data_IF_317136548203
#
_entry.id   IF_317136548203
#
_cell.length_a   1.000
_cell.length_b   1.000
_cell.length_c   1.000
_cell.angle_alpha   90.00
_cell.angle_beta   90.00
_cell.angle_gamma   90.00
#
_symmetry.space_group_name_H-M   'P 1'
#
loop_
_entity.id
_entity.type
_entity.pdbx_description
1 polymer ?
#
# COMPACT_ATOMS: atom_id res chain seq x y z
N UNK A 1 -15.36 8.09 51.20
CA UNK A 1 -16.67 8.52 50.41
C UNK A 1 -16.36 9.64 49.23
N UNK A 2 -15.52 10.42 49.85
CA UNK A 2 -14.95 11.24 48.47
C UNK A 2 -13.80 11.31 47.63
N UNK A 3 -13.07 10.09 48.19
CA UNK A 3 -12.31 9.19 47.16
C UNK A 3 -12.56 8.41 46.12
N UNK A 4 -13.88 8.30 46.37
CA UNK A 4 -15.17 6.64 45.53
C UNK A 4 -15.46 7.77 44.86
N UNK A 5 -15.64 8.93 44.54
CA UNK A 5 -16.45 9.90 43.90
C UNK A 5 -15.53 10.27 42.79
N UNK A 6 -13.99 10.91 43.22
CA UNK A 6 -13.31 11.25 42.67
C UNK A 6 -12.68 10.35 41.50
N UNK A 7 -12.44 8.86 41.92
CA UNK A 7 -11.93 8.13 41.05
C UNK A 7 -13.41 7.45 40.02
N UNK A 8 -14.04 7.70 40.55
CA UNK A 8 -15.56 7.54 39.08
C UNK A 8 -15.93 8.63 38.19
N UNK A 9 -15.17 9.92 38.54
CA UNK A 9 -15.35 11.29 37.75
C UNK A 9 -13.84 10.67 37.08
N UNK A 10 -12.90 10.47 37.34
CA UNK A 10 -11.73 9.98 36.76
C UNK A 10 -12.02 8.76 35.56
N UNK A 11 -12.62 8.10 35.86
CA UNK A 11 -12.88 7.22 35.02
C UNK A 11 -13.79 7.30 33.99
N UNK A 12 -14.92 8.65 34.40
CA UNK A 12 -15.70 8.74 33.08
C UNK A 12 -14.91 9.94 32.39
N UNK A 13 -14.42 10.35 32.75
CA UNK A 13 -13.72 11.49 31.81
C UNK A 13 -12.47 10.87 31.13
N UNK A 14 -11.68 9.76 31.15
CA UNK A 14 -11.11 8.80 30.84
C UNK A 14 -11.83 8.15 29.63
N UNK A 15 -13.26 7.93 29.97
CA UNK A 15 -14.17 7.17 29.15
C UNK A 15 -14.61 7.96 28.36
N UNK A 16 -14.84 9.23 28.81
CA UNK A 16 -15.32 10.37 27.49
C UNK A 16 -13.92 10.62 26.44
N UNK A 17 -13.08 10.53 26.96
CA UNK A 17 -11.49 11.20 26.06
C UNK A 17 -11.39 10.19 25.01
N UNK A 18 -11.39 8.66 25.64
CA UNK A 18 -11.44 7.82 24.57
C UNK A 18 -12.42 7.44 23.58
N UNK A 19 -13.66 7.73 23.88
CA UNK A 19 -14.44 7.64 23.06
C UNK A 19 -14.28 8.61 22.13
N UNK A 20 -13.62 10.12 22.28
CA UNK A 20 -13.58 11.33 21.25
C UNK A 20 -12.35 10.80 20.43
N UNK A 21 -11.62 10.48 21.06
CA UNK A 21 -10.35 10.25 20.10
C UNK A 21 -10.79 8.79 18.82
N UNK A 22 -11.43 8.00 19.67
CA UNK A 22 -11.96 7.04 18.47
C UNK A 22 -12.98 7.34 17.31
N UNK A 23 -13.96 8.33 17.68
CA UNK A 23 -14.85 8.72 16.72
C UNK A 23 -14.48 9.69 15.74
N UNK A 24 -13.19 10.97 16.66
CA UNK A 24 -12.29 11.66 15.54
C UNK A 24 -11.43 10.62 14.52
N UNK A 25 -10.97 9.52 15.33
CA UNK A 25 -9.79 8.68 14.88
C UNK A 25 -10.86 8.05 13.62
N UNK A 26 -12.09 7.27 13.68
CA UNK A 26 -13.11 6.89 13.00
C UNK A 26 -13.85 8.16 11.88
N UNK A 27 -14.20 9.35 11.74
CA UNK A 27 -14.11 10.63 11.07
C UNK A 27 -13.14 10.40 10.10
N UNK A 28 -11.60 10.29 10.47
CA UNK A 28 -10.53 10.69 9.80
C UNK A 28 -10.34 9.84 9.02
N UNK A 29 -10.61 8.37 9.22
CA UNK A 29 -10.68 6.73 8.29
C UNK A 29 -11.13 6.94 7.24
N UNK A 30 -12.63 7.32 7.51
CA UNK A 30 -14.03 7.78 6.43
C UNK A 30 -13.73 8.95 5.53
N UNK A 31 -13.03 10.21 6.16
CA UNK A 31 -12.64 11.34 5.58
C UNK A 31 -11.24 10.57 4.49
N UNK A 32 -10.40 9.92 5.16
CA UNK A 32 -9.46 9.61 3.54
C UNK A 32 -9.86 8.30 2.26
N UNK A 33 -11.06 7.79 2.59
CA UNK A 33 -11.67 6.85 2.31
C UNK A 33 -12.62 7.92 1.34
N UNK A 34 -13.38 8.87 1.69
CA UNK A 34 -13.78 9.61 0.92
C UNK A 34 -13.01 10.51 -0.45
N UNK A 35 -11.97 11.01 0.44
CA UNK A 35 -10.55 11.62 -0.50
C UNK A 35 -10.54 11.16 -1.38
N UNK A 36 -9.79 9.11 -0.89
CA UNK A 36 -9.18 8.90 -2.26
C UNK A 36 -10.45 8.31 -3.22
N UNK A 37 -11.63 8.55 -2.70
CA UNK A 37 -12.29 8.09 -3.70
C UNK A 37 -12.97 9.41 -4.74
N UNK A 38 -12.73 10.43 -4.46
CA UNK A 38 -12.81 11.76 -5.00
C UNK A 38 -11.59 11.77 -5.88
N UNK A 39 -10.07 11.80 -5.65
CA UNK A 39 -8.88 11.74 -5.91
C UNK A 39 -8.91 10.35 -7.40
N UNK A 40 -9.92 9.48 -7.39
CA UNK A 40 -9.85 8.51 -8.05
C UNK A 40 -10.43 8.98 -9.13
N UNK A 41 -11.85 9.45 -8.73
CA UNK A 41 -12.85 10.01 -9.82
C UNK A 41 -12.20 11.31 -10.78
N UNK A 42 -11.17 11.98 -9.85
CA UNK A 42 -11.05 12.80 -11.07
C UNK A 42 -9.45 12.50 -11.66
N UNK A 43 -9.13 11.52 -11.69
CA UNK A 43 -7.71 10.90 -12.65
C UNK A 43 -8.85 9.99 -13.93
N UNK A 44 -9.42 9.92 -13.90
CA UNK A 44 -10.08 9.64 -14.98
C UNK A 44 -10.44 10.96 -16.57
N UNK A 45 -10.17 11.97 -16.08
CA UNK A 45 -10.05 13.03 -17.11
C UNK A 45 -9.03 13.50 -17.53
N UNK A 46 -8.71 13.61 -18.80
CA UNK A 46 -7.84 14.61 -19.85
C UNK A 46 -7.44 15.85 -19.29
N UNK A 47 -8.57 16.56 -18.85
CA UNK A 47 -8.75 17.76 -18.48
C UNK A 47 -7.83 17.99 -17.09
N UNK A 48 -7.86 16.92 -16.39
CA UNK A 48 -6.94 16.54 -14.99
C UNK A 48 -5.50 17.11 -14.91
N UNK A 49 -4.69 16.22 -16.42
CA UNK A 49 -3.42 16.66 -16.79
C UNK A 49 -2.97 18.08 -16.86
N UNK A 50 -3.93 18.67 -17.19
CA UNK A 50 -4.02 20.48 -17.57
C UNK A 50 -3.94 21.51 -16.13
N UNK A 51 -4.71 20.95 -15.08
CA UNK A 51 -5.24 20.97 -13.54
C UNK A 51 -4.05 20.88 -12.82
N UNK A 52 -3.17 19.67 -13.12
CA UNK A 52 -1.97 19.39 -12.13
C UNK A 52 -0.85 20.57 -12.67
N UNK A 53 -0.43 20.39 -14.34
CA UNK A 53 0.27 21.65 -14.62
C UNK A 53 0.02 22.51 -14.40
N UNK A 54 -1.04 23.06 -14.37
CA UNK A 54 -1.85 24.59 -13.65
C UNK A 54 -1.39 24.29 -11.97
N UNK A 55 -1.88 23.89 -11.50
CA UNK A 55 -1.22 23.96 -10.31
C UNK A 55 0.22 23.90 -9.60
N UNK A 56 0.90 23.06 -10.32
CA UNK A 56 2.62 23.17 -10.58
C UNK A 56 2.85 24.75 -10.98
N UNK A 57 1.99 25.54 -12.08
CA UNK A 57 2.62 27.10 -11.80
C UNK A 57 1.91 27.50 -11.20
N UNK A 58 0.96 27.81 -10.51
CA UNK A 58 0.32 28.25 -9.23
C UNK A 58 1.13 28.08 -7.72
N UNK A 59 1.57 27.01 -7.52
CA UNK A 59 2.96 26.51 -6.69
C UNK A 59 3.80 27.34 -6.63
N UNK A 60 4.67 27.57 -8.21
CA UNK A 60 5.56 28.34 -8.54
C UNK A 60 5.26 29.52 -8.40
N UNK A 61 4.10 30.29 -8.81
CA UNK A 61 3.89 31.56 -8.57
C UNK A 61 3.57 31.92 -7.27
N UNK A 62 3.29 31.19 -6.13
CA UNK A 62 2.98 31.43 -4.89
C UNK A 62 4.13 31.64 -4.54
N UNK A 63 5.19 30.88 -4.57
CA UNK A 63 6.49 30.22 -3.83
C UNK A 63 7.66 31.90 -4.53
N UNK A 64 7.51 32.45 -5.67
CA UNK A 64 7.90 33.48 -6.20
C UNK A 64 7.67 34.82 -5.68
N UNK A 65 6.31 34.84 -4.72
CA UNK A 65 5.73 36.03 -4.35
C UNK A 65 6.26 36.77 -2.91
N UNK A 66 6.52 35.87 -1.95
CA UNK A 66 6.62 36.01 -0.61
C UNK A 66 8.36 35.20 0.14
N UNK A 67 8.81 36.90 -0.23
CA UNK A 67 10.26 36.86 0.28
C UNK A 67 10.53 36.93 2.16
N UNK A 68 9.12 37.64 2.90
CA UNK A 68 9.50 37.65 4.06
C UNK A 68 8.45 37.17 5.30
N UNK A 69 8.49 36.28 5.28
CA UNK A 69 7.09 35.14 6.17
C UNK A 69 7.99 34.31 6.79
N UNK A 70 9.10 33.64 7.85
CA UNK A 70 9.88 33.01 8.75
C UNK A 70 8.99 32.29 9.17
N UNK A 71 7.74 32.18 9.04
CA UNK A 71 6.37 30.95 9.97
C UNK A 71 5.92 29.97 9.39
N UNK A 72 6.56 28.62 9.15
CA UNK A 72 5.98 27.48 8.14
C UNK A 72 4.39 27.23 8.19
N UNK A 73 3.92 27.78 9.95
CA UNK A 73 2.23 27.19 10.31
C UNK A 73 1.29 28.71 8.96
N UNK A 74 2.22 29.47 8.93
CA UNK A 74 1.30 30.90 8.21
C UNK A 74 1.31 30.47 6.30
N UNK A 75 1.84 29.55 6.09
CA UNK A 75 2.37 29.20 4.50
C UNK A 75 1.71 27.78 4.40
N UNK A 76 1.11 27.57 5.31
CA UNK A 76 0.12 25.63 4.91
C UNK A 76 -0.74 26.40 5.23
N UNK A 77 -1.61 26.96 6.21
CA UNK A 77 -3.03 28.09 5.99
C UNK A 77 -2.99 28.76 4.96
N UNK A 78 -2.15 29.43 4.30
CA UNK A 78 -2.13 30.29 3.13
C UNK A 78 -2.49 29.28 2.16
N UNK A 79 -1.87 28.68 2.17
CA UNK A 79 -1.59 27.36 0.76
C UNK A 79 -3.42 26.59 0.70
N UNK A 80 -3.39 26.21 2.32
CA UNK A 80 -4.65 25.24 2.12
C UNK A 80 -6.17 25.75 1.70
N UNK A 81 -6.11 27.36 2.24
CA UNK A 81 -7.29 28.38 2.04
C UNK A 81 -7.31 28.57 -0.05
N UNK A 82 -5.86 28.45 -0.57
CA UNK A 82 -5.98 28.56 -2.21
C UNK A 82 -6.26 27.37 -2.73
N UNK A 83 -6.07 26.56 -2.02
CA UNK A 83 -6.48 25.00 -2.72
C UNK A 83 -7.79 24.77 -2.42
N UNK A 84 -8.59 25.04 -1.59
CA UNK A 84 -10.19 25.25 -1.13
C UNK A 84 -10.45 26.27 -1.99
N UNK A 85 -10.12 27.29 -2.40
CA UNK A 85 -10.86 28.59 -3.25
C UNK A 85 -10.61 27.48 -4.71
N UNK A 86 -9.59 27.09 -4.94
CA UNK A 86 -9.42 26.33 -6.62
C UNK A 86 -10.51 24.82 -6.61
N UNK A 87 -10.63 24.59 -5.59
CA UNK A 87 -11.51 23.72 -5.82
C UNK A 87 -13.35 23.74 -5.53
N UNK A 88 -13.52 24.98 -4.86
CA UNK A 88 -15.02 25.33 -4.93
C UNK A 88 -15.09 26.02 -6.66
N UNK A 89 -14.24 26.65 -7.21
CA UNK A 89 -14.07 27.09 -8.47
C UNK A 89 -14.39 26.39 -9.59
N UNK A 90 -13.98 25.22 -9.16
CA UNK A 90 -14.04 23.86 -10.38
C UNK A 90 -15.57 23.36 -10.17
N UNK A 91 -16.07 22.50 -8.96
CA UNK A 91 -17.66 22.62 -8.79
C UNK A 91 -18.52 23.60 -9.23
N UNK A 92 -18.60 25.01 -9.48
CA UNK A 92 -19.05 26.02 -9.70
C UNK A 92 -19.29 25.58 -11.20
N UNK A 93 -18.43 25.23 -12.00
CA UNK A 93 -18.38 25.07 -13.41
C UNK A 93 -18.97 24.20 -13.80
N UNK A 94 -19.21 23.27 -13.20
CA UNK A 94 -19.91 21.83 -13.62
C UNK A 94 -21.53 21.55 -12.96
N UNK A 95 -21.60 22.63 -12.43
CA UNK A 95 -23.22 22.82 -11.75
C UNK A 95 -24.51 23.26 -12.98
N UNK A 96 -24.78 22.61 -13.48
CA UNK A 96 -25.79 23.06 -14.99
C UNK A 96 -26.81 21.81 -14.94
N UNK A 97 -27.61 21.60 -14.25
CA UNK A 97 -29.01 21.16 -14.05
C UNK A 97 -29.11 19.88 -12.28
N UNK A 98 -29.69 20.40 -12.05
CA UNK A 98 -30.08 19.88 -10.64
C UNK A 98 -30.92 18.51 -10.93
N UNK A 99 -31.12 17.38 -10.93
CA UNK A 99 -31.51 15.89 -10.69
C UNK A 99 -32.03 15.81 -8.98
N UNK A 100 -33.00 16.03 -9.32
CA UNK A 100 -34.11 15.81 -7.68
C UNK A 100 -33.71 14.55 -7.15
N UNK A 101 -32.57 14.37 -5.68
CA UNK A 101 -32.23 13.12 -4.95
C UNK A 101 -33.02 13.26 -4.16
N UNK A 102 -33.84 12.47 -4.13
CA UNK A 102 -34.78 12.23 -2.65
C UNK A 102 -33.92 11.59 -1.82
N UNK A 103 -34.22 11.94 -0.45
CA UNK A 103 -33.69 11.58 0.39
C UNK A 103 -34.20 10.52 1.19
N UNK A 104 -33.46 9.64 1.21
CA UNK A 104 -33.78 7.91 1.93
C UNK A 104 -32.60 8.03 3.12
N UNK A 105 -33.03 7.52 3.97
CA UNK A 105 -32.58 7.90 5.58
C UNK A 105 -32.28 5.82 5.32
N UNK A 106 -30.60 6.30 5.19
CA UNK A 106 -30.06 4.41 5.59
C UNK A 106 -30.15 4.20 6.86
N UNK A 107 -31.28 3.48 6.86
CA UNK A 107 -31.15 2.05 7.78
C UNK A 107 -30.38 1.17 7.00
N UNK A 108 -29.28 0.96 7.47
CA UNK A 108 -28.50 -0.40 7.16
C UNK A 108 -29.31 -1.91 7.46
N UNK A 109 -29.99 -2.30 6.38
CA UNK A 109 -30.35 -3.38 5.84
C UNK A 109 -29.47 -4.57 5.79
N UNK A 110 -29.38 -5.36 6.60
CA UNK A 110 -29.05 -6.78 6.10
C UNK A 110 -28.98 -6.95 5.07
N UNK A 111 -28.67 -7.28 3.62
CA UNK A 111 -29.19 -7.75 2.69
C UNK A 111 -29.26 -9.00 2.69
N UNK A 112 -30.25 -9.81 2.78
CA UNK A 112 -29.68 -11.38 2.76
C UNK A 112 -29.39 -11.71 1.52
N UNK A 113 -28.13 -12.47 1.96
CA UNK A 113 -27.24 -13.28 1.08
C UNK A 113 -27.71 -13.63 -0.53
N UNK A 114 -27.71 -12.82 -1.48
CA UNK A 114 -28.52 -13.69 -2.84
C UNK A 114 -27.50 -14.31 -3.28
N UNK A 115 -27.94 -15.77 -3.22
CA UNK A 115 -27.85 -16.56 -4.26
C UNK A 115 -27.50 -16.62 -5.17
N UNK A 116 -26.73 -15.88 -6.25
CA UNK A 116 -26.57 -15.28 -7.48
C UNK A 116 -25.72 -16.45 -7.78
N UNK A 117 -26.03 -17.17 -8.84
CA UNK A 117 -25.24 -18.64 -9.15
C UNK A 117 -24.53 -17.66 -10.93
N UNK A 118 -23.14 -17.96 -10.95
CA UNK A 118 -22.70 -17.74 -12.18
C UNK A 118 -21.90 -19.27 -13.15
N UNK A 119 -22.72 -18.74 -14.27
CA UNK A 119 -22.28 -20.36 -14.75
C UNK A 119 -20.99 -19.98 -15.60
N UNK A 120 -19.86 -20.65 -15.56
CA UNK A 120 -18.88 -20.01 -17.00
C UNK A 120 -17.56 -21.14 -17.29
N UNK A 121 -17.95 -21.74 -18.08
CA UNK A 121 -16.34 -22.20 -18.82
C UNK A 121 -16.45 -23.90 -17.81
N UNK A 122 -17.41 -24.33 -17.65
CA UNK A 122 -17.35 -25.63 -16.60
C UNK A 122 -17.72 -25.73 -15.44
N UNK A 123 -17.46 -24.28 -14.36
CA UNK A 123 -17.65 -24.12 -13.25
C UNK A 123 -18.71 -23.14 -12.92
N UNK A 124 -19.47 -23.14 -11.67
CA UNK A 124 -20.40 -22.44 -11.46
C UNK A 124 -20.47 -22.24 -9.56
N UNK A 125 -20.58 -20.91 -9.46
CA UNK A 125 -20.60 -19.73 -8.63
C UNK A 125 -20.84 -19.82 -7.80
N UNK A 126 -21.38 -19.91 -5.85
CA UNK A 126 -22.71 -19.39 -5.25
C UNK A 126 -21.32 -17.75 -4.60
N UNK A 127 -22.25 -16.46 -4.64
CA UNK A 127 -22.02 -15.74 -3.69
C UNK A 127 -21.91 -16.21 -1.96
N UNK A 128 -21.26 -15.95 -1.31
CA UNK A 128 -21.48 -16.31 0.04
C UNK A 128 -21.54 -14.85 0.89
N UNK A 129 -20.93 -14.15 0.39
CA UNK A 129 -21.36 -12.68 1.05
C UNK A 129 -19.75 -11.55 0.57
N UNK A 130 -20.57 -10.52 0.12
CA UNK A 130 -19.17 -9.02 0.12
C UNK A 130 -18.55 -9.20 1.34
N UNK A 131 -16.67 -9.26 0.60
CA UNK A 131 -15.80 -8.91 1.72
C UNK A 131 -15.23 -7.97 1.10
N UNK A 132 -15.41 -6.64 0.25
CA UNK A 132 -14.96 -5.78 -0.12
C UNK A 132 -15.85 -5.26 -0.99
N UNK A 133 -15.90 -3.99 -1.42
CA UNK A 133 -16.45 -2.94 -1.90
C UNK A 133 -15.59 -1.44 -2.01
N UNK A 134 -15.52 -0.92 -3.53
CA UNK A 134 -14.46 0.26 -3.13
C UNK A 134 -14.89 0.57 -5.02
N UNK A 135 -14.20 1.84 -5.16
CA UNK A 135 -14.46 2.14 -6.38
C UNK A 135 -13.10 1.45 -7.50
N UNK A 136 -12.88 0.42 -7.08
CA UNK A 136 -12.57 -0.77 -7.85
C UNK A 136 -13.33 -1.89 -8.26
N UNK A 137 -14.31 -1.52 -7.78
CA UNK A 137 -15.55 -2.60 -7.32
C UNK A 137 -15.91 -3.46 -6.34
N UNK A 138 -16.56 -4.59 -6.71
CA UNK A 138 -16.71 -5.37 -5.55
C UNK A 138 -15.95 -6.65 -5.41
N UNK A 139 -15.90 -7.28 -4.26
CA UNK A 139 -15.10 -8.10 -3.93
C UNK A 139 -16.13 -9.22 -3.39
N UNK A 140 -16.80 -10.30 -3.85
CA UNK A 140 -17.79 -11.34 -2.87
C UNK A 140 -16.31 -12.94 -2.91
N UNK A 141 -16.72 -13.11 -1.18
CA UNK A 141 -16.53 -14.42 -1.17
C UNK A 141 -17.01 -15.62 -1.98
N UNK A 142 -17.04 -16.80 -2.69
CA UNK A 142 -17.69 -17.21 -2.94
C UNK A 142 -17.33 -18.78 -2.95
N UNK A 143 -18.26 -19.77 -2.99
CA UNK A 143 -18.19 -21.21 -3.52
C UNK A 143 -17.93 -21.69 -4.54
N UNK A 144 -17.00 -22.31 -5.54
CA UNK A 144 -17.39 -23.18 -6.27
C UNK A 144 -18.30 -24.46 -5.87
N UNK A 145 -19.00 -24.68 -7.00
CA UNK A 145 -19.93 -25.64 -6.65
C UNK A 145 -19.25 -27.24 -7.03
N UNK A 146 -18.64 -27.16 -7.80
CA UNK A 146 -18.16 -28.42 -8.90
C UNK A 146 -16.93 -29.10 -7.38
N UNK A 147 -16.08 -28.51 -6.67
CA UNK A 147 -15.14 -28.38 -6.15
C UNK A 147 -14.89 -28.30 -4.94
N UNK A 148 -16.10 -27.42 -3.89
CA UNK A 148 -16.49 -27.09 -3.30
C UNK A 148 -15.54 -26.08 -2.16
N UNK A 149 -14.53 -25.57 -3.28
CA UNK A 149 -13.28 -24.29 -3.49
C UNK A 149 -13.73 -23.39 -2.82
N UNK A 150 -13.89 -22.64 -1.89
CA UNK A 150 -13.89 -21.13 -1.30
C UNK A 150 -12.99 -20.03 -2.23
N UNK A 151 -13.36 -19.17 -3.30
CA UNK A 151 -12.44 -18.57 -3.93
C UNK A 151 -13.28 -17.01 -3.48
N UNK A 152 -12.05 -15.55 -3.84
CA UNK A 152 -12.74 -14.99 -4.27
C UNK A 152 -13.11 -14.28 -5.47
N UNK A 153 -14.07 -13.43 -5.75
CA UNK A 153 -14.33 -13.09 -6.93
C UNK A 153 -14.60 -11.22 -6.87
N UNK A 154 -13.15 -10.79 -7.87
CA UNK A 154 -13.72 -9.37 -7.88
C UNK A 154 -14.57 -8.58 -9.30
N UNK A 155 -15.68 -8.12 -8.86
CA UNK A 155 -16.47 -7.81 -10.18
C UNK A 155 -16.16 -5.89 -10.20
N UNK A 156 -15.80 -6.18 -11.50
CA UNK A 156 -15.57 -4.89 -11.72
C UNK A 156 -16.19 -4.26 -13.22
N UNK A 157 -16.90 -2.94 -13.44
CA UNK A 157 -17.59 -2.67 -14.50
C UNK A 157 -16.26 -2.08 -15.21
N UNK A 158 -16.26 -2.40 -16.76
CA UNK A 158 -15.57 -2.35 -17.66
C UNK A 158 -15.90 -1.51 -19.07
N UNK A 159 -15.65 -0.77 -19.86
CA UNK A 159 -15.76 -0.15 -21.07
C UNK A 159 -15.49 -1.21 -21.77
N UNK A 160 -16.28 -1.82 -22.92
CA UNK A 160 -16.44 -2.99 -23.85
C UNK A 160 -14.70 -2.04 -24.78
N UNK A 161 -14.49 -0.92 -24.97
CA UNK A 161 -13.43 -0.49 -26.13
C UNK A 161 -12.20 -0.61 -25.57
N UNK A 162 -12.17 -0.94 -24.29
CA UNK A 162 -10.63 -0.72 -23.43
C UNK A 162 -10.17 -2.11 -22.87
N UNK A 163 -8.65 -2.20 -23.05
CA UNK A 163 -8.37 -4.11 -22.58
C UNK A 163 -8.14 -3.40 -21.60
N UNK A 164 -8.79 -4.15 -20.35
CA UNK A 164 -8.69 -3.91 -18.76
C UNK A 164 -6.68 -4.45 -18.07
N UNK A 165 -6.07 -3.22 -18.49
CA UNK A 165 -4.78 -3.36 -17.62
C UNK A 165 -4.24 -4.56 -16.72
N UNK A 166 -4.91 -4.21 -15.52
CA UNK A 166 -5.37 -5.18 -14.48
C UNK A 166 -5.00 -6.56 -14.76
N UNK A 167 -6.21 -7.05 -15.43
CA UNK A 167 -6.34 -7.87 -16.17
C UNK A 167 -5.11 -9.13 -17.40
N UNK A 168 -4.55 -7.95 -17.89
CA UNK A 168 -3.16 -8.16 -18.61
C UNK A 168 -2.27 -8.52 -17.79
N UNK A 169 -2.19 -8.09 -17.15
CA UNK A 169 -0.38 -8.17 -15.75
C UNK A 169 -1.14 -9.02 -14.76
N UNK A 170 -2.18 -8.99 -14.20
CA UNK A 170 -2.33 -10.76 -13.80
C UNK A 170 -2.08 -11.99 -14.24
N UNK A 171 -2.83 -12.09 -15.54
CA UNK A 171 -1.86 -13.07 -16.55
C UNK A 171 -0.50 -13.52 -16.70
N UNK A 172 0.59 -12.48 -16.42
CA UNK A 172 1.63 -12.84 -16.34
C UNK A 172 2.20 -13.16 -14.99
N UNK A 173 1.47 -13.27 -14.30
CA UNK A 173 1.75 -12.93 -12.93
C UNK A 173 1.62 -14.80 -12.02
N UNK A 174 2.57 -15.50 -11.82
CA UNK A 174 2.58 -16.87 -10.81
C UNK A 174 3.64 -16.75 -9.87
N UNK A 175 3.34 -16.41 -8.78
CA UNK A 175 4.03 -16.30 -7.51
C UNK A 175 3.90 -16.48 -6.11
N UNK A 176 4.30 -16.83 -5.05
CA UNK A 176 3.29 -17.91 -3.74
C UNK A 176 3.42 -16.33 -3.19
N UNK A 177 3.72 -15.36 -3.33
CA UNK A 177 3.73 -14.19 -2.30
C UNK A 177 2.92 -13.02 -3.38
N UNK A 178 2.14 -13.39 -4.62
CA UNK A 178 1.69 -12.55 -5.12
C UNK A 178 -0.08 -13.11 -5.56
N UNK A 179 -1.27 -12.44 -5.13
CA UNK A 179 -2.24 -13.32 -5.22
C UNK A 179 -2.37 -13.73 -7.19
N UNK A 180 -2.35 -14.98 -7.20
CA UNK A 180 -2.97 -15.42 -8.66
C UNK A 180 -4.33 -15.55 -9.14
N UNK A 181 -4.35 -15.13 -10.13
CA UNK A 181 -5.71 -15.21 -10.75
C UNK A 181 -5.98 -16.64 -11.21
N UNK A 182 -7.45 -17.19 -10.96
CA UNK A 182 -7.79 -18.76 -11.48
C UNK A 182 -8.47 -18.58 -12.60
N UNK A 183 -9.27 -17.61 -12.77
CA UNK A 183 -9.95 -17.63 -13.81
C UNK A 183 -10.40 -15.95 -13.91
N UNK A 184 -11.26 -15.63 -15.13
CA UNK A 184 -11.99 -14.28 -15.48
C UNK A 184 -12.52 -14.55 -16.00
N UNK A 185 -13.82 -13.88 -16.12
CA UNK A 185 -14.73 -14.43 -17.20
C UNK A 185 -15.68 -12.92 -17.44
N UNK A 186 -16.59 -12.54 -18.41
CA UNK A 186 -17.46 -11.53 -18.49
C UNK A 186 -18.65 -11.46 -18.17
N UNK A 187 -19.16 -10.84 -17.76
CA UNK A 187 -20.95 -11.23 -17.17
C UNK A 187 -21.50 -9.51 -18.02
N UNK A 188 -22.82 -9.66 -18.32
CA UNK A 188 -23.44 -8.51 -19.04
C UNK A 188 -24.06 -7.37 -17.91
N UNK A 189 -23.40 -6.12 -18.57
CA UNK A 189 -23.89 -4.71 -17.36
C UNK A 189 -25.46 -4.23 -18.46
N UNK A 190 -25.93 -3.71 -17.47
CA UNK A 190 -27.26 -2.80 -17.90
C UNK A 190 -27.39 -2.24 -18.91
N UNK A 191 -25.84 -1.33 -19.57
CA UNK A 191 -25.37 -0.51 -20.36
C UNK A 191 -24.85 -1.55 -21.80
N UNK A 192 -25.18 -1.91 -22.93
CA UNK A 192 -24.83 -2.86 -23.87
C UNK A 192 -23.23 -2.10 -24.38
N UNK A 193 -22.43 -1.16 -24.01
CA UNK A 193 -21.28 -1.10 -24.21
C UNK A 193 -20.00 -1.57 -23.25
N UNK A 194 -20.77 -1.95 -22.02
CA UNK A 194 -20.01 -2.16 -20.79
C UNK A 194 -20.20 -3.37 -20.74
N UNK A 195 -19.42 -4.05 -19.98
CA UNK A 195 -19.28 -5.79 -19.33
C UNK A 195 -18.87 -5.72 -17.70
N UNK A 196 -19.23 -6.65 -16.99
CA UNK A 196 -19.06 -6.91 -15.60
C UNK A 196 -17.56 -7.98 -15.99
N UNK A 197 -15.96 -7.31 -15.61
CA UNK A 197 -15.25 -8.03 -15.49
C UNK A 197 -15.29 -9.25 -14.03
N UNK A 198 -15.40 -10.29 -14.21
CA UNK A 198 -15.57 -11.01 -12.98
C UNK A 198 -14.08 -11.88 -13.00
N UNK A 199 -13.00 -11.63 -12.04
CA UNK A 199 -11.69 -11.72 -11.72
C UNK A 199 -11.78 -12.85 -10.38
N UNK A 200 -11.63 -14.50 -10.70
CA UNK A 200 -11.59 -15.39 -9.38
C UNK A 200 -10.02 -15.16 -8.67
N UNK A 201 -10.15 -15.48 -7.77
CA UNK A 201 -8.33 -15.15 -7.38
C UNK A 201 -9.00 -16.29 -6.00
N UNK A 202 -7.82 -17.08 -5.03
CA UNK A 202 -7.57 -17.56 -3.74
C UNK A 202 -8.11 -16.45 -2.68
N UNK A 203 -9.06 -17.50 -1.67
CA UNK A 203 -9.69 -16.58 -0.96
C UNK A 203 -9.12 -16.64 0.43
N UNK A 204 -8.63 -15.09 0.71
CA UNK A 204 -8.15 -14.85 2.38
C UNK A 204 -9.49 -14.50 3.11
N UNK A 205 -8.81 -14.88 4.30
CA UNK A 205 -9.35 -14.01 5.43
C UNK A 205 -9.46 -12.83 5.52
N UNK A 206 -8.57 -12.29 6.20
CA UNK A 206 -7.73 -10.85 6.31
C UNK A 206 -7.27 -10.30 5.56
N UNK A 207 -7.26 -8.83 5.79
CA UNK A 207 -5.74 -7.95 5.09
C UNK A 207 -5.06 -8.02 5.90
N UNK A 208 -3.35 -7.54 6.03
CA UNK A 208 -2.68 -6.96 6.83
C UNK A 208 -3.19 -6.03 8.05
N UNK A 209 -3.65 -4.85 7.13
CA UNK A 209 -4.57 -4.11 7.75
C UNK A 209 -5.17 -4.25 8.77
N UNK A 210 -6.79 -5.29 9.16
CA UNK A 210 -7.35 -5.85 9.37
C UNK A 210 -6.88 -6.65 10.53
N UNK A 211 -5.25 -7.46 10.11
CA UNK A 211 -4.70 -8.48 11.59
C UNK A 211 -3.66 -7.62 12.07
N UNK A 212 -3.29 -6.36 11.22
CA UNK A 212 -2.53 -5.69 12.28
C UNK A 212 -3.47 -4.92 13.13
N UNK A 213 -4.37 -4.65 13.17
CA UNK A 213 -5.50 -3.63 13.55
C UNK A 213 -5.91 -4.21 14.74
N UNK A 214 -6.09 -5.71 14.47
CA UNK A 214 -6.39 -6.69 15.62
C UNK A 214 -5.64 -6.59 17.04
N UNK A 215 -4.27 -6.70 16.67
CA UNK A 215 -3.29 -6.58 17.99
C UNK A 215 -3.08 -4.88 18.57
N UNK A 216 -3.36 -3.99 17.84
CA UNK A 216 -4.02 -3.05 18.50
C UNK A 216 -4.95 -2.76 19.00
N UNK A 217 -6.32 -3.45 18.44
CA UNK A 217 -7.18 -2.99 19.90
C UNK A 217 -7.59 -3.80 21.48
N UNK A 218 -6.25 -5.15 20.57
CA UNK A 218 -6.29 -5.84 22.09
C UNK A 218 -4.76 -5.12 23.15
N UNK A 219 -4.67 -3.84 22.83
CA UNK A 219 -3.27 -3.26 23.09
C UNK A 219 -1.95 -4.03 23.31
N UNK A 220 -1.73 -4.85 22.41
CA UNK A 220 -0.62 -6.16 21.87
C UNK A 220 -0.28 -5.11 20.45
N UNK A 221 1.22 -5.30 20.52
CA UNK A 221 2.01 -5.71 19.49
C UNK A 221 2.13 -7.04 18.92
N UNK A 222 1.96 -6.86 17.41
CA UNK A 222 2.14 -8.02 16.40
C UNK A 222 3.16 -8.52 17.03
N UNK A 223 3.51 -9.71 17.39
CA UNK A 223 5.16 -10.12 17.70
C UNK A 223 6.21 -10.30 16.68
N UNK A 224 7.17 -10.16 16.60
CA UNK A 224 8.40 -9.83 16.40
C UNK A 224 8.38 -10.88 15.00
N UNK A 225 8.25 -12.10 15.19
CA UNK A 225 8.29 -13.08 14.11
C UNK A 225 7.36 -12.76 13.32
N UNK A 226 5.94 -12.84 13.36
CA UNK A 226 5.26 -12.34 12.28
C UNK A 226 5.39 -11.36 11.55
N UNK A 227 5.79 -10.11 12.17
CA UNK A 227 6.69 -8.84 11.31
C UNK A 227 7.60 -9.07 10.82
N UNK A 228 8.35 -10.52 11.09
CA UNK A 228 9.83 -10.81 9.81
C UNK A 228 9.26 -11.80 8.69
N UNK A 229 7.86 -12.55 9.19
CA UNK A 229 7.49 -13.49 8.43
C UNK A 229 6.94 -12.61 7.42
N UNK A 230 6.33 -11.27 6.97
CA UNK A 230 5.01 -11.03 6.89
C UNK A 230 6.15 -9.97 5.71
N UNK A 231 6.97 -9.50 6.70
CA UNK A 231 8.24 -8.56 5.96
C UNK A 231 8.75 -9.29 4.49
N UNK A 232 9.64 -10.26 5.35
CA UNK A 232 10.10 -11.24 3.94
C UNK A 232 9.14 -11.23 3.17
N UNK A 233 7.77 -12.23 3.15
CA UNK A 233 7.28 -12.25 1.95
C UNK A 233 6.74 -11.28 1.00
N UNK A 234 6.87 -10.24 1.66
CA UNK A 234 5.92 -9.08 0.86
C UNK A 234 7.47 -8.50 0.36
N UNK A 235 8.54 -8.42 0.29
CA UNK A 235 9.78 -8.18 0.01
C UNK A 235 10.38 -9.37 -1.18
N UNK A 236 9.79 -10.90 -0.78
CA UNK A 236 9.59 -11.50 -1.95
C UNK A 236 8.62 -11.09 -3.02
N UNK A 237 7.37 -10.87 -2.85
CA UNK A 237 6.58 -10.27 -3.92
C UNK A 237 6.52 -8.75 -4.97
N UNK A 238 7.69 -8.10 -4.58
CA UNK A 238 8.02 -6.96 -4.97
C UNK A 238 9.40 -7.06 -5.99
N UNK A 239 10.28 -7.96 -5.23
CA UNK A 239 11.29 -8.57 -5.82
C UNK A 239 10.75 -9.46 -7.50
N UNK A 240 9.95 -10.15 -7.22
CA UNK A 240 9.52 -10.91 -8.24
C UNK A 240 8.78 -10.26 -9.58
N UNK A 241 7.89 -9.22 -8.84
CA UNK A 241 7.22 -8.23 -9.81
C UNK A 241 8.22 -7.21 -10.73
N UNK A 242 9.18 -7.21 -9.70
CA UNK A 242 9.93 -5.88 -10.46
C UNK A 242 11.19 -6.34 -11.84
N UNK A 243 11.20 -8.00 -11.47
CA UNK A 243 12.03 -8.54 -12.18
C UNK A 243 11.29 -8.81 -13.82
N UNK A 244 10.04 -8.41 -13.98
CA UNK A 244 9.30 -8.83 -14.47
C UNK A 244 9.05 -7.23 -14.79
N UNK A 245 9.83 -6.16 -14.81
CA UNK A 245 9.22 -4.74 -14.95
C UNK A 245 8.21 -4.06 -14.61
N UNK A 246 7.58 -4.74 -13.67
CA UNK A 246 5.75 -4.62 -13.18
C UNK A 246 6.17 -3.53 -12.07
N UNK A 247 6.11 -2.65 -11.59
CA UNK A 247 5.44 -1.50 -10.54
C UNK A 247 4.04 -1.78 -10.08
N UNK A 248 3.81 -1.71 -8.88
CA UNK A 248 2.44 -2.17 -8.16
C UNK A 248 2.11 -0.65 -8.19
N UNK A 249 2.46 0.45 -7.62
CA UNK A 249 2.58 1.52 -7.59
C UNK A 249 1.67 2.43 -6.24
N UNK A 250 0.69 1.01 -5.36
CA UNK A 250 0.18 1.10 -4.51
C UNK A 250 -0.10 0.17 -3.59
N UNK A 251 1.31 -0.37 -2.41
CA UNK A 251 1.74 -1.18 -2.32
C UNK A 251 0.95 -0.39 -0.46
N UNK A 252 0.46 -0.73 0.05
CA UNK A 252 -0.41 -0.42 1.83
C UNK A 252 -1.05 -1.87 2.34
N UNK A 253 -1.37 -1.51 3.60
CA UNK A 253 -1.24 -3.01 4.03
C UNK A 253 -2.93 -3.27 3.55
N UNK A 254 -3.52 -2.51 3.16
CA UNK A 254 -4.71 -2.58 2.87
C UNK A 254 -4.46 -3.95 1.28
N UNK A 255 -3.74 -3.90 0.85
CA UNK A 255 -3.34 -4.33 -0.91
C UNK A 255 -2.68 -5.99 -0.11
N UNK A 256 -2.31 -5.97 1.01
CA UNK A 256 -1.69 -7.21 1.20
C UNK A 256 -2.63 -8.44 1.97
N UNK A 257 -2.90 -9.15 1.36
CA UNK A 257 -3.71 -10.30 1.85
C UNK A 257 -2.96 -11.43 2.78
N UNK A 258 -3.74 -11.92 3.94
CA UNK A 258 -2.57 -12.45 4.69
C UNK A 258 -3.46 -13.56 5.44
N UNK A 259 -3.13 -14.72 5.64
CA UNK A 259 -4.08 -15.71 6.48
C UNK A 259 -3.13 -16.22 7.70
N UNK A 260 -3.86 -15.72 8.71
CA UNK A 260 -3.39 -15.66 9.87
C UNK A 260 -3.09 -17.40 10.70
N UNK A 261 -3.46 -18.23 10.02
CA UNK A 261 -3.16 -19.60 10.72
C UNK A 261 -2.14 -20.51 10.22
N UNK A 262 -1.48 -19.75 8.65
CA UNK A 262 -0.82 -20.62 8.14
C UNK A 262 0.14 -18.75 7.87
N UNK A 263 0.41 -18.18 8.33
CA UNK A 263 1.07 -16.89 7.74
C UNK A 263 1.68 -16.53 6.90
N UNK A 264 0.64 -17.28 5.69
CA UNK A 264 0.92 -16.87 4.06
C UNK A 264 0.52 -15.40 3.88
N UNK A 265 1.17 -14.54 3.02
CA UNK A 265 1.17 -13.70 2.65
C UNK A 265 0.88 -13.11 1.21
N UNK A 266 0.27 -12.46 0.55
CA UNK A 266 0.03 -12.09 -0.67
C UNK A 266 -0.53 -10.67 -1.41
N UNK A 267 0.23 -10.26 -2.12
CA UNK A 267 0.22 -8.85 -2.60
C UNK A 267 -0.76 -9.03 -3.30
N UNK A 268 -1.85 -8.28 -3.51
CA UNK A 268 -3.26 -8.17 -3.91
C UNK A 268 -3.63 -6.86 -4.87
N UNK A 269 -4.27 -6.29 -5.47
CA UNK A 269 -4.64 -5.16 -6.01
C UNK A 269 -3.72 -4.49 -7.45
N UNK A 270 -3.65 -5.38 -8.67
CA UNK A 270 -2.76 -4.61 -9.54
C UNK A 270 -3.56 -4.01 -10.54
N UNK A 271 -4.99 -2.96 -9.98
CA UNK A 271 -5.47 -1.99 -10.37
C UNK A 271 -4.70 -0.76 -10.95
N UNK A 272 -3.51 -0.62 -9.75
CA UNK A 272 -2.35 0.49 -10.58
C UNK A 272 -1.56 0.51 -10.82
N UNK A 273 -1.33 -0.84 -10.77
CA UNK A 273 0.18 -1.35 -11.51
C UNK A 273 0.47 -1.12 -12.72
N UNK A 274 1.84 -0.76 -13.24
CA UNK A 274 2.07 -0.75 -14.69
C UNK A 274 3.69 -1.94 -15.03
N UNK A 275 3.63 -2.15 -15.94
CA UNK A 275 5.19 -2.05 -16.47
C UNK A 275 5.77 -1.37 -17.38
N UNK A 276 6.83 -1.22 -16.34
CA UNK A 276 7.65 0.25 -16.16
C UNK A 276 8.43 0.53 -18.16
N UNK A 277 8.99 0.82 -19.11
CA UNK A 277 9.63 1.41 -19.87
C UNK A 277 10.34 2.31 -19.92
N UNK A 278 11.46 1.70 -20.28
CA UNK A 278 12.87 3.27 -19.77
C UNK A 278 12.49 4.28 -20.46
N UNK A 279 11.87 5.47 -20.43
CA UNK A 279 11.96 6.47 -21.05
C UNK A 279 10.62 6.94 -21.29
N UNK A 280 9.49 6.38 -21.07
CA UNK A 280 8.06 7.02 -21.42
C UNK A 280 7.66 7.26 -19.82
N UNK A 281 7.36 8.47 -19.76
CA UNK A 281 6.46 9.48 -18.53
C UNK A 281 5.68 8.25 -18.44
N UNK A 282 5.43 8.69 -16.69
CA UNK A 282 4.42 8.12 -16.03
C UNK A 282 3.54 8.88 -15.12
N UNK A 283 2.45 8.73 -14.38
CA UNK A 283 1.74 9.36 -13.45
C UNK A 283 2.67 9.68 -12.31
N UNK A 284 3.06 11.09 -11.77
CA UNK A 284 3.56 10.87 -10.68
C UNK A 284 2.49 11.08 -9.37
N UNK A 285 1.60 11.52 -9.57
CA UNK A 285 0.17 11.45 -8.69
C UNK A 285 -0.57 10.31 -8.46
N UNK A 286 0.15 9.35 -7.76
CA UNK A 286 0.04 8.15 -7.47
C UNK A 286 0.54 7.55 -6.31
N UNK A 287 -0.05 6.12 -6.25
CA UNK A 287 0.18 6.10 -4.44
C UNK A 287 -0.72 6.38 -3.60
N UNK A 288 -0.83 6.04 -2.70
CA UNK A 288 -1.61 6.09 -1.40
C UNK A 288 -1.04 6.74 -0.40
N UNK A 289 -1.30 7.96 0.01
CA UNK A 289 -0.35 9.03 1.00
C UNK A 289 0.80 8.55 1.60
N UNK A 290 -0.07 7.72 2.78
CA UNK A 290 1.19 7.15 3.58
C UNK A 290 2.10 6.54 3.11
N UNK A 291 2.10 5.75 2.27
CA UNK A 291 3.47 4.80 1.51
C UNK A 291 4.01 5.51 0.39
N UNK A 292 3.50 6.57 -0.14
CA UNK A 292 4.16 7.55 -0.91
C UNK A 292 5.34 7.82 -1.21
N UNK A 293 6.33 7.12 -1.93
CA UNK A 293 7.51 7.54 -1.86
C UNK A 293 8.29 9.06 -2.27
N UNK A 294 8.99 9.79 -1.97
CA UNK A 294 9.23 11.03 -1.90
C UNK A 294 9.73 11.50 -3.74
N UNK A 295 10.39 10.57 -3.89
CA UNK A 295 9.96 11.66 -5.57
C UNK A 295 8.83 11.38 -5.93
N UNK A 296 7.61 10.79 -5.93
CA UNK A 296 6.48 11.07 -6.43
C UNK A 296 5.86 12.25 -6.15
N UNK A 297 6.31 12.65 -4.69
CA UNK A 297 5.65 14.08 -3.86
C UNK A 297 6.61 15.09 -5.20
N UNK A 298 8.26 15.01 -5.30
CA UNK A 298 8.49 15.60 -5.80
C UNK A 298 8.08 16.00 -7.31
N UNK A 299 7.17 15.26 -7.65
CA UNK A 299 6.83 15.07 -9.19
C UNK A 299 7.31 14.47 -9.94
N UNK A 300 8.35 13.16 -9.83
CA UNK A 300 9.22 12.70 -10.59
C UNK A 300 8.32 11.97 -11.97
N UNK A 301 7.83 11.82 -12.92
CA UNK A 301 7.52 11.23 -14.15
C UNK A 301 8.48 10.16 -14.29
N UNK A 302 9.93 10.04 -14.25
CA UNK A 302 10.81 8.99 -14.78
C UNK A 302 10.91 8.62 -13.06
N UNK A 303 10.62 7.50 -12.86
CA UNK A 303 10.49 6.78 -11.66
C UNK A 303 10.35 5.20 -11.90
N UNK A 304 11.29 4.27 -10.73
CA UNK A 304 11.35 3.02 -11.46
C UNK A 304 10.34 2.28 -10.38
N UNK A 305 10.56 0.81 -9.92
CA UNK A 305 10.31 -0.02 -8.94
C UNK A 305 10.48 0.59 -7.63
N UNK A 306 11.63 0.88 -7.87
CA UNK A 306 11.80 1.75 -6.30
C UNK A 306 10.74 2.59 -5.26
N UNK A 307 10.35 3.00 -6.45
CA UNK A 307 9.10 3.66 -5.45
C UNK A 307 8.22 2.38 -4.74
N UNK A 308 8.06 1.36 -5.05
CA UNK A 308 7.17 -0.33 -4.26
C UNK A 308 8.12 -0.03 -3.06
N UNK A 309 9.70 0.08 -2.93
CA UNK A 309 10.06 -0.45 -1.84
C UNK A 309 10.15 0.61 -0.77
N UNK A 310 10.44 2.26 -1.12
CA UNK A 310 9.78 2.97 -0.14
C UNK A 310 8.79 2.33 0.70
N UNK A 311 7.27 2.43 -0.28
CA UNK A 311 6.18 1.56 0.48
C UNK A 311 6.38 0.45 1.16
N UNK A 312 7.02 -0.52 1.11
CA UNK A 312 7.27 -1.43 1.85
C UNK A 312 7.82 -1.25 2.96
N UNK A 313 9.09 -0.39 3.05
CA UNK A 313 9.59 0.59 4.19
C UNK A 313 8.93 0.60 5.36
N UNK A 314 7.55 1.52 4.29
CA UNK A 314 6.56 2.26 5.40
C UNK A 314 5.53 1.21 5.87
N UNK A 315 5.32 0.06 5.16
CA UNK A 315 4.47 -1.03 5.91
C UNK A 315 5.20 -1.84 7.04
N UNK A 316 6.84 -2.15 6.74
CA UNK A 316 7.29 -2.67 7.91
C UNK A 316 7.54 -1.90 9.12
N UNK A 317 7.68 -0.22 8.69
CA UNK A 317 7.94 0.53 10.10
C UNK A 317 6.24 0.77 10.55
N UNK A 318 5.13 0.71 10.16
CA UNK A 318 4.10 0.61 10.49
C UNK A 318 3.47 -0.60 11.48
N UNK A 319 3.74 -1.94 11.01
CA UNK A 319 3.84 -3.48 11.68
C UNK A 319 4.64 -2.85 13.12
N UNK A 320 5.80 -2.87 12.66
CA UNK A 320 6.62 -2.11 13.99
C UNK A 320 5.78 -1.35 15.23
N UNK A 321 5.66 -0.04 14.81
CA UNK A 321 4.66 1.09 14.90
C UNK A 321 3.71 0.14 15.65
N UNK A 322 2.61 -0.10 15.21
CA UNK A 322 0.95 -0.60 15.19
C UNK A 322 0.75 0.79 14.48
N UNK A 323 1.07 1.81 13.51
CA UNK A 323 0.37 3.26 12.91
C UNK A 323 1.44 3.86 12.05
N UNK A 324 0.79 3.67 11.05
CA UNK A 324 1.37 4.43 9.96
C UNK A 324 2.99 5.58 10.35
N UNK A 325 3.78 5.12 9.52
CA UNK A 325 5.00 6.10 10.14
C UNK A 325 5.05 7.39 9.51
N UNK A 326 4.28 8.01 8.80
CA UNK A 326 4.43 9.05 7.86
C UNK A 326 3.00 9.16 7.55
N UNK A 327 2.05 10.12 8.35
CA UNK A 327 0.93 10.71 8.26
C UNK A 327 0.48 12.12 8.34
N UNK A 328 0.71 12.29 7.07
CA UNK A 328 0.19 14.07 6.07
C UNK A 328 -0.73 13.64 5.69
N UNK A 329 -1.96 14.84 6.14
CA UNK A 329 -2.92 15.15 5.57
C UNK A 329 -3.07 15.73 3.64
N UNK A 330 -1.73 16.39 3.67
CA UNK A 330 -1.93 16.68 2.11
C UNK A 330 -0.74 16.25 1.55
N UNK A 331 -0.09 16.28 0.35
CA UNK A 331 0.99 16.10 -0.64
C UNK A 331 1.97 16.60 0.23
N UNK A 332 1.83 17.69 0.57
CA UNK A 332 2.84 19.00 1.29
C UNK A 332 3.30 17.99 2.57
N UNK A 333 2.44 18.33 3.48
CA UNK A 333 2.36 17.62 4.54
C UNK A 333 2.81 16.45 5.24
N UNK A 334 2.41 15.52 3.79
CA UNK A 334 3.38 13.98 3.74
C UNK A 334 4.70 14.29 3.42
N UNK A 335 5.31 15.52 3.01
CA UNK A 335 6.37 15.52 2.64
C UNK A 335 7.12 16.37 4.05
N UNK A 336 6.60 17.28 4.88
CA UNK A 336 6.70 17.22 6.38
C UNK A 336 7.34 16.68 7.39
N UNK A 337 6.12 15.49 7.02
CA UNK A 337 5.95 14.15 7.47
C UNK A 337 7.60 13.37 7.77
N UNK A 338 8.42 13.07 6.53
CA UNK A 338 8.77 12.88 5.72
C UNK A 338 10.37 13.45 6.34
N UNK A 339 9.67 14.47 6.14
CA UNK A 339 11.18 15.37 7.21
C UNK A 339 11.52 15.77 8.13
N UNK A 340 10.48 15.42 9.39
CA UNK A 340 10.83 15.14 10.57
C UNK A 340 11.84 14.05 11.15
N UNK A 341 11.49 13.39 9.76
CA UNK A 341 12.33 11.29 10.36
C UNK A 341 13.67 11.98 9.67
N UNK A 342 13.68 11.78 8.45
CA UNK A 342 14.68 11.73 7.19
C UNK A 342 15.29 12.78 7.53
N UNK A 343 15.19 14.11 7.89
CA UNK A 343 15.40 15.48 7.60
C UNK A 343 15.55 16.20 6.49
N UNK A 344 15.86 17.03 6.21
CA UNK A 344 15.85 17.83 4.83
C UNK A 344 16.66 17.74 4.18
N UNK A 345 15.97 16.82 2.95
CA UNK A 345 17.05 16.24 1.48
C UNK A 345 17.72 17.74 1.02
N UNK A 346 18.90 16.77 0.70
CA UNK A 346 20.43 17.93 -0.11
C UNK A 346 19.62 17.69 -1.60
N UNK A 347 20.02 18.82 -2.24
CA UNK A 347 20.22 19.21 -3.50
C UNK A 347 20.73 18.06 -4.07
N UNK A 348 21.95 17.45 -4.13
CA UNK A 348 22.24 16.08 -4.62
C UNK A 348 20.87 15.12 -4.39
N UNK A 349 20.36 14.68 -3.11
CA UNK A 349 19.34 14.15 -2.74
C UNK A 349 18.25 14.36 -3.81
N UNK A 350 17.88 15.37 -3.87
CA UNK A 350 16.10 16.27 -4.75
C UNK A 350 16.60 16.14 -6.31
N UNK A 351 17.56 16.02 -6.95
CA UNK A 351 17.75 15.80 -7.86
C UNK A 351 17.97 14.85 -8.16
N UNK A 352 18.54 13.47 -7.67
CA UNK A 352 18.36 11.95 -7.71
C UNK A 352 16.93 11.53 -7.89
N UNK A 353 15.96 12.19 -6.87
CA UNK A 353 14.71 12.07 -7.19
C UNK A 353 13.88 12.61 -8.48
N UNK A 354 14.04 14.00 -8.91
CA UNK A 354 13.44 14.38 -9.79
C UNK A 354 14.54 15.21 -10.22
N UNK A 355 15.04 15.06 -11.33
CA UNK A 355 16.15 15.87 -11.99
C UNK A 355 16.02 17.05 -12.59
N UNK A 356 14.96 17.48 -12.84
CA UNK A 356 14.01 18.49 -13.03
C UNK A 356 13.50 19.10 -12.22
N UNK A 357 13.65 19.24 -11.14
CA UNK A 357 12.94 19.66 -9.55
C UNK A 357 13.90 21.14 -10.05
N UNK A 358 12.82 22.23 -9.83
CA UNK A 358 13.74 23.46 -9.97
C UNK A 358 14.11 24.33 -7.99
N UNK A 359 15.76 24.04 -7.99
CA UNK A 359 15.79 23.67 -6.55
C UNK A 359 15.80 24.99 -6.13
N UNK A 360 16.08 25.62 -7.24
CA UNK A 360 16.58 27.41 -6.99
C UNK A 360 15.48 28.63 -6.15
N UNK A 361 13.93 27.94 -6.79
CA UNK A 361 12.97 28.79 -6.62
C UNK A 361 12.31 28.08 -5.19
N UNK A 362 12.82 26.89 -4.62
CA UNK A 362 12.52 26.15 -3.56
C UNK A 362 13.52 25.91 -2.17
N UNK A 363 13.80 26.79 -1.06
CA UNK A 363 14.56 26.38 0.02
C UNK A 363 13.48 26.07 1.23
N UNK A 364 14.43 24.96 1.00
CA UNK A 364 13.74 24.17 2.63
C UNK A 364 14.34 24.58 3.72
N UNK A 365 13.30 25.07 4.85
CA UNK A 365 14.48 25.00 5.75
C UNK A 365 14.98 23.68 6.72
N UNK A 366 16.44 23.71 7.02
CA UNK A 366 17.19 23.01 7.77
C UNK A 366 16.71 21.88 8.45
N UNK A 367 16.21 21.07 8.85
CA UNK A 367 15.85 20.02 9.52
C UNK A 367 16.85 18.68 9.97
N UNK A 368 17.29 18.48 11.16
CA UNK A 368 18.04 17.47 11.65
C UNK A 368 17.37 15.91 11.40
N UNK A 369 18.05 15.06 10.57
CA UNK A 369 17.48 13.72 10.59
C UNK A 369 17.10 13.44 12.34
N UNK A 370 15.95 12.44 12.49
CA UNK A 370 15.84 12.04 14.20
C UNK A 370 16.86 10.91 14.21
N UNK A 371 17.32 9.94 14.98
CA UNK A 371 17.62 9.13 15.40
C UNK A 371 16.65 8.05 15.63
N UNK A 372 16.51 7.34 14.21
CA UNK A 372 15.56 6.00 14.11
C UNK A 372 15.09 5.19 14.90
N UNK A 373 16.33 5.30 16.14
CA UNK A 373 15.70 4.11 18.04
C UNK A 373 14.50 5.00 18.40
N UNK A 374 14.52 6.29 18.49
CA UNK A 374 13.01 7.21 19.00
C UNK A 374 11.96 6.96 18.12
N UNK A 375 12.09 6.79 16.29
CA UNK A 375 10.89 7.08 15.21
C UNK A 375 10.82 5.36 15.86
N UNK A 376 11.35 4.09 15.82
CA UNK A 376 11.00 2.91 15.58
C UNK A 376 10.75 2.43 16.61
N UNK A 377 9.68 2.21 17.52
CA UNK A 377 9.08 1.58 18.71
C UNK A 377 9.61 -0.01 18.69
N UNK A 378 10.87 0.14 18.59
CA UNK A 378 11.68 -1.78 18.76
C UNK A 378 12.92 -1.68 19.34
N UNK A 379 13.43 -2.12 19.60
CA UNK A 379 15.10 -2.84 20.50
C UNK A 379 16.23 -3.40 19.64
N UNK A 380 15.38 -3.84 18.60
CA UNK A 380 15.82 -4.39 17.14
C UNK A 380 16.77 -3.78 16.57
N UNK A 381 17.80 -3.58 16.43
CA UNK A 381 19.02 -2.77 15.60
C UNK A 381 18.67 -3.33 14.44
N UNK A 382 18.50 -4.51 14.12
CA UNK A 382 18.69 -5.18 12.28
C UNK A 382 17.50 -4.51 11.45
N UNK A 383 16.16 -4.67 12.86
CA UNK A 383 15.16 -3.97 12.36
C UNK A 383 15.26 -2.31 11.89
N UNK A 384 15.57 -1.95 12.41
CA UNK A 384 15.85 -0.31 12.62
C UNK A 384 16.82 -0.49 11.29
N UNK A 385 18.07 -0.81 11.07
CA UNK A 385 18.87 -0.62 9.70
C UNK A 385 18.10 -1.20 8.81
N UNK A 386 16.94 -2.40 8.80
CA UNK A 386 16.61 -2.29 7.44
C UNK A 386 15.74 -1.51 7.36
N UNK A 387 14.58 -0.74 8.14
CA UNK A 387 13.91 0.08 7.73
C UNK A 387 14.62 1.54 7.26
N UNK A 388 15.92 2.18 7.52
CA UNK A 388 16.15 3.13 7.30
C UNK A 388 17.55 3.10 6.01
N UNK A 389 17.59 1.66 5.84
CA UNK A 389 18.07 0.93 4.29
C UNK A 389 17.07 1.14 3.35
N UNK A 390 16.23 1.08 3.56
CA UNK A 390 14.32 1.38 2.74
C UNK A 390 13.61 2.60 2.25
N UNK A 391 14.23 3.37 3.60
CA UNK A 391 13.47 4.71 4.10
C UNK A 391 14.89 5.42 3.50
N UNK A 392 15.32 5.74 2.27
CA UNK A 392 16.22 6.70 2.01
C UNK A 392 15.92 7.87 0.90
N UNK A 393 15.92 8.97 0.66
CA UNK A 393 15.78 10.22 -0.45
C UNK A 393 15.95 9.54 -1.67
N UNK A 394 17.36 8.63 -2.16
CA UNK A 394 17.98 8.69 -3.54
C UNK A 394 17.20 7.38 -3.94
N UNK A 395 16.34 7.24 -4.84
CA UNK A 395 15.72 5.66 -5.07
C UNK A 395 17.33 5.10 -5.61
N UNK A 396 17.98 4.98 -5.87
CA UNK A 396 19.66 4.53 -6.19
C UNK A 396 20.44 3.78 -5.11
N UNK A 397 20.35 4.21 -3.75
CA UNK A 397 20.61 3.97 -2.45
C UNK A 397 19.87 3.13 -2.17
N UNK A 398 18.95 3.08 -2.13
CA UNK A 398 17.77 1.76 -1.31
C UNK A 398 17.94 0.79 -1.51
N UNK A 399 17.90 0.11 -0.76
CA UNK A 399 18.19 -1.24 -1.33
C UNK A 399 17.41 -1.96 -2.06
N UNK A 400 18.05 -2.89 -3.19
CA UNK A 400 17.10 -3.67 -4.05
C UNK A 400 16.36 -5.03 -3.31
N UNK A 401 14.76 -5.44 -3.59
CA UNK A 401 14.56 -6.01 -2.97
C UNK A 401 15.43 -7.56 -2.75
N UNK A 402 16.04 -8.18 -3.46
CA UNK A 402 16.58 -9.15 -3.51
C UNK A 402 17.37 -8.83 -2.07
N UNK A 403 18.38 -7.41 -2.23
CA UNK A 403 19.44 -6.92 -1.24
C UNK A 403 18.83 -6.96 0.23
N UNK A 404 17.86 -6.83 -0.01
CA UNK A 404 16.65 -6.75 1.48
C UNK A 404 16.40 -7.80 2.06
N UNK A 405 16.16 -8.77 1.14
CA UNK A 405 16.25 -10.27 1.52
C UNK A 405 17.02 -11.03 2.42
N UNK A 406 18.29 -10.81 1.96
CA UNK A 406 19.43 -11.18 2.33
C UNK A 406 19.99 -10.17 3.94
N UNK A 407 19.24 -8.95 4.26
CA UNK A 407 19.45 -8.42 4.95
C UNK A 407 19.83 -9.05 6.66
N UNK A 408 20.82 -8.96 7.47
CA UNK A 408 20.55 -9.81 9.08
C UNK A 408 19.24 -9.50 9.91
N UNK A 409 18.26 -8.67 9.49
CA UNK A 409 17.06 -8.82 9.90
C UNK A 409 16.25 -9.99 9.90
N UNK A 410 16.66 -10.74 8.85
CA UNK A 410 16.00 -11.78 7.94
C UNK A 410 17.05 -13.36 8.20
N UNK A 411 17.92 -13.54 9.56
CA UNK A 411 18.51 -14.28 9.56
C UNK A 411 18.00 -15.25 10.32
N UNK A 412 17.28 -15.25 11.33
CA UNK A 412 16.57 -16.17 11.94
C UNK A 412 15.61 -16.98 11.19
N UNK A 413 15.06 -16.55 9.93
CA UNK A 413 14.39 -17.06 9.02
C UNK A 413 15.37 -18.28 8.08
N UNK A 414 16.26 -17.99 8.65
CA UNK A 414 17.39 -19.02 7.52
C UNK A 414 18.37 -20.05 8.24
N UNK A 415 17.62 -19.67 9.66
CA UNK A 415 18.46 -21.09 10.73
C UNK A 415 17.40 -21.73 10.68
N UNK A 416 17.33 -23.14 10.87
CA UNK A 416 16.96 -24.23 11.35
C UNK A 416 16.13 -24.33 12.38
N UNK A 417 17.16 -24.23 13.22
CA UNK A 417 16.72 -24.81 14.46
C UNK A 417 16.37 -23.68 15.32
N UNK A 418 16.54 -22.11 15.13
CA UNK A 418 15.60 -21.27 15.32
C UNK A 418 13.92 -21.44 15.00
N UNK A 419 14.03 -21.68 13.65
CA UNK A 419 12.84 -21.46 12.82
C UNK A 419 12.02 -22.42 13.62
N UNK A 420 12.47 -23.84 13.72
CA UNK A 420 11.58 -24.94 14.87
C UNK A 420 11.63 -24.77 16.19
N UNK A 421 12.54 -24.08 16.73
CA UNK A 421 12.08 -23.18 18.03
C UNK A 421 10.85 -22.18 18.48
N UNK A 422 10.89 -21.33 17.13
CA UNK A 422 9.97 -20.69 17.16
C UNK A 422 8.40 -21.21 16.95
N UNK A 423 8.56 -21.99 15.62
CA UNK A 423 7.60 -23.01 15.60
C UNK A 423 6.77 -23.10 16.34
N UNK A 424 7.76 -24.52 17.36
CA UNK A 424 7.25 -24.92 18.83
C UNK A 424 6.64 -23.78 19.91
N UNK A 425 7.61 -22.82 19.90
CA UNK A 425 7.27 -22.04 21.13
C UNK A 425 5.94 -21.61 21.18
N UNK A 426 5.90 -20.70 19.39
CA UNK A 426 4.66 -19.76 19.13
C UNK A 426 3.37 -20.24 19.08
N UNK A 427 3.42 -21.76 18.44
CA UNK A 427 2.51 -22.78 17.78
C UNK A 427 2.32 -21.47 16.33
N UNK A 428 3.12 -21.49 15.90
CA UNK A 428 2.43 -21.11 14.65
C UNK A 428 3.60 -21.26 13.28
N UNK A 429 2.33 -21.30 12.31
CA UNK A 429 2.71 -22.11 10.87
C UNK A 429 3.71 -21.29 10.66
N UNK A 430 4.82 -21.75 9.59
CA UNK A 430 6.10 -21.26 8.93
C UNK A 430 5.68 -21.23 7.37
N UNK A 431 5.41 -20.53 6.91
CA UNK A 431 5.17 -20.53 5.10
C UNK A 431 6.20 -20.79 4.49
N UNK A 432 6.19 -21.55 3.26
CA UNK A 432 7.53 -22.08 2.77
C UNK A 432 8.14 -20.56 1.98
N UNK A 433 9.24 -20.19 2.66
CA UNK A 433 10.01 -18.95 2.24
C UNK A 433 11.25 -18.86 1.22
N UNK A 434 11.67 -20.47 0.79
CA UNK A 434 13.19 -20.48 0.06
C UNK A 434 12.64 -21.06 -1.34
N UNK A 435 11.78 -21.42 -1.42
CA UNK A 435 10.96 -21.77 -3.13
C UNK A 435 11.19 -20.88 -4.01
N UNK A 436 12.04 -20.30 -4.44
CA UNK A 436 12.48 -19.40 -5.22
C UNK A 436 12.18 -20.13 -6.78
N UNK A 437 12.06 -19.58 -7.68
CA UNK A 437 11.26 -19.80 -9.17
C UNK A 437 12.90 -19.86 -9.64
N UNK A 438 12.93 -20.38 -10.97
CA UNK A 438 14.03 -20.37 -11.67
C UNK A 438 14.68 -19.28 -12.11
N UNK A 439 13.74 -18.63 -12.50
CA UNK A 439 13.71 -17.09 -13.06
C UNK A 439 13.99 -15.70 -12.10
N UNK A 440 13.50 -15.88 -10.89
CA UNK A 440 14.15 -15.55 -9.46
C UNK A 440 16.17 -15.87 -9.34
N UNK A 441 16.13 -17.47 -9.61
CA UNK A 441 17.28 -17.69 -8.96
C UNK A 441 18.58 -16.97 -9.88
N UNK A 442 18.08 -17.47 -11.47
CA UNK A 442 18.75 -16.69 -12.33
C UNK A 442 18.97 -15.03 -12.46
N UNK A 443 18.48 -14.60 -12.03
CA UNK A 443 18.32 -13.19 -11.64
C UNK A 443 19.73 -12.65 -10.55
N UNK A 444 19.27 -13.67 -9.39
CA UNK A 444 20.05 -13.24 -8.34
C UNK A 444 21.46 -13.18 -8.72
N UNK A 445 22.17 -12.65 -8.09
CA UNK A 445 23.87 -12.69 -7.81
C UNK A 445 24.58 -14.07 -6.80
N UNK A 446 25.31 -14.48 -7.62
CA UNK A 446 26.01 -15.75 -6.57
C UNK A 446 25.84 -15.59 -5.16
N UNK A 447 26.29 -14.24 -4.83
CA UNK A 447 26.21 -14.07 -3.34
C UNK A 447 24.67 -13.78 -2.65
N UNK A 448 23.95 -13.13 -3.74
CA UNK A 448 22.41 -13.53 -3.26
C UNK A 448 22.10 -14.92 -2.92
N UNK A 449 22.40 -15.54 -4.19
CA UNK A 449 21.69 -17.09 -3.86
C UNK A 449 22.52 -17.91 -2.70
N UNK A 450 23.58 -17.49 -3.09
CA UNK A 450 24.25 -18.20 -1.53
C UNK A 450 23.26 -18.00 0.07
N UNK A 451 23.14 -16.56 0.23
CA UNK A 451 22.58 -15.91 1.35
C UNK A 451 21.01 -16.27 1.17
N UNK A 452 20.53 -16.39 0.36
CA UNK A 452 18.73 -16.83 0.39
C UNK A 452 18.63 -17.72 0.36
N UNK A 453 19.28 -18.88 0.03
CA UNK A 453 18.61 -19.53 -0.14
C UNK A 453 19.63 -21.06 0.96
N UNK A 454 19.41 -21.32 2.10
CA UNK A 454 19.88 -21.94 3.09
C UNK A 454 19.93 -23.70 2.21
N UNK A 455 21.24 -24.02 2.89
CA UNK A 455 22.19 -25.09 2.27
C UNK A 455 20.70 -26.69 2.90
N UNK A 456 20.07 -26.39 4.00
CA UNK A 456 19.30 -27.59 4.44
C UNK A 456 17.82 -27.95 3.79
N UNK A 457 17.34 -26.02 2.96
CA UNK A 457 16.25 -26.51 1.68
C UNK A 457 16.49 -27.57 0.62
N UNK A 458 17.89 -28.50 0.60
CA UNK A 458 17.70 -28.90 -0.68
C UNK A 458 17.53 -28.58 -1.92
N UNK A 459 17.98 -27.66 -2.41
CA UNK A 459 17.66 -26.50 -4.13
C UNK A 459 19.65 -26.61 -4.16
N UNK A 460 19.95 -26.24 -3.32
CA UNK A 460 22.06 -26.37 -3.14
C UNK A 460 22.74 -27.30 -4.44
N UNK A 461 22.21 -28.61 -3.57
CA UNK A 461 22.89 -29.39 -4.62
C UNK A 461 22.02 -29.72 -5.92
N UNK A 462 21.12 -29.19 -6.87
CA UNK A 462 20.71 -29.49 -7.81
C UNK A 462 21.19 -28.15 -9.10
N UNK A 463 21.40 -26.89 -8.69
CA UNK A 463 21.59 -25.49 -9.59
C UNK A 463 22.99 -25.84 -9.84
N UNK A 464 24.11 -26.48 -9.04
CA UNK A 464 25.38 -26.46 -9.65
C UNK A 464 25.52 -27.88 -10.06
N UNK A 465 24.34 -28.82 -10.41
CA UNK A 465 24.42 -29.48 -11.91
C UNK A 465 24.32 -29.17 -13.17
N UNK A 466 23.79 -28.28 -13.39
CA UNK A 466 23.60 -27.48 -15.15
C UNK A 466 24.46 -26.72 -15.18
N UNK A 467 25.55 -26.46 -14.99
CA UNK A 467 26.26 -25.46 -15.39
C UNK A 467 27.76 -26.24 -16.05
N UNK A 468 27.73 -27.21 -16.44
CA UNK A 468 28.73 -28.33 -17.21
C UNK A 468 28.11 -28.51 -18.47
#
# INVERSE_FOLDING_TARGET
MFQKMLNQQMKNQVGSLNQQKQEDMNRRVVTEIEDVDQEIKTMQDVTNLKAHLKMNQIVKQSFRKNKDETNPSIYISKFENQLKQIQQSTIKKQTRKPLSIEKNSTKSVLMPASTERYDYSNFTYINLKVVGSGSFGVVHKAKVNETGEIVAIKKVLQDRRYKNRELQILQELDHVNVLKMKHAFYTPAENKDENYLNVVMEYFPDTLYSFNKSYIKDFKKMPDIQVKLFSYQLLRSIAYISLLGICHRDIKPHNVLVNSESNKLQLCDFGSAKKLVKGEPNIAYICSRCYRAPELIFGSIDYDTQIDVWSVGCVIAELINGEPLFLGDSAVDQMVEIVKVLGTPTNEQILSMNKNYDIQSNQFAKIKQRDWRKVLKTKDTKAIDLVSKLLTYCPKTRLTPFKSLTHPYFDELRDIDQLKSLQSQMKIAIPELFNFSNDEIYKMTQQERMQLIPDWYGISSKIVKTEY
#
